data_IF_699961793272
#
_entry.id   IF_699961793272
#
_cell.length_a   1.000
_cell.length_b   1.000
_cell.length_c   1.000
_cell.angle_alpha   90.00
_cell.angle_beta   90.00
_cell.angle_gamma   90.00
#
_symmetry.space_group_name_H-M   'P 1'
#
loop_
_entity.id
_entity.type
_entity.pdbx_description
1 polymer ?
#
# COMPACT_ATOMS: atom_id res chain seq x y z
N UNK A 1 -11.22 22.51 -7.27
CA UNK A 1 -11.53 21.21 -8.18
C UNK A 1 -11.32 21.41 -9.75
N UNK A 2 -10.65 20.85 -10.00
CA UNK A 2 -10.15 21.06 -11.45
C UNK A 2 -11.32 20.09 -12.20
N UNK A 3 -11.86 20.79 -12.97
CA UNK A 3 -13.10 19.91 -13.99
C UNK A 3 -12.77 18.98 -14.82
N UNK A 4 -11.21 18.41 -14.75
CA UNK A 4 -10.53 17.64 -15.75
C UNK A 4 -10.58 16.08 -15.47
N UNK A 5 -10.62 16.07 -13.93
CA UNK A 5 -10.74 14.60 -13.04
C UNK A 5 -11.37 14.03 -13.58
N UNK A 6 -11.39 12.91 -14.05
CA UNK A 6 -12.52 11.19 -14.72
C UNK A 6 -12.31 10.10 -13.53
N UNK A 7 -13.11 9.64 -13.05
CA UNK A 7 -13.38 8.73 -12.18
C UNK A 7 -13.97 7.54 -13.24
N UNK A 8 -12.97 6.34 -13.01
CA UNK A 8 -13.51 5.47 -13.63
C UNK A 8 -13.97 4.14 -12.85
N UNK A 9 -15.46 3.85 -12.15
CA UNK A 9 -15.79 3.58 -10.93
C UNK A 9 -16.14 2.24 -11.20
N UNK A 10 -15.23 0.91 -10.75
CA UNK A 10 -15.60 -0.75 -10.93
C UNK A 10 -16.29 -1.28 -9.34
N UNK A 11 -17.08 -2.14 -9.72
CA UNK A 11 -17.77 -2.79 -8.68
C UNK A 11 -17.45 -4.03 -8.77
N UNK A 12 -15.97 -4.40 -8.89
CA UNK A 12 -15.36 -5.55 -8.80
C UNK A 12 -14.97 -5.69 -7.53
N UNK A 13 -15.00 -7.33 -7.49
CA UNK A 13 -14.17 -7.65 -5.80
C UNK A 13 -12.65 -7.88 -6.48
N UNK A 14 -11.62 -7.66 -5.33
CA UNK A 14 -10.40 -7.56 -6.31
C UNK A 14 -9.87 -8.96 -5.71
N UNK A 15 -9.62 -10.06 -6.78
CA UNK A 15 -8.59 -11.13 -6.29
C UNK A 15 -7.78 -11.60 -7.42
N UNK A 16 -6.72 -12.78 -7.43
CA UNK A 16 -5.61 -13.08 -7.62
C UNK A 16 -5.89 -13.16 -9.50
N UNK A 17 -6.99 -13.54 -9.89
CA UNK A 17 -7.53 -14.09 -11.51
C UNK A 17 -7.56 -12.65 -12.17
N UNK A 18 -8.41 -11.21 -11.33
CA UNK A 18 -8.64 -10.31 -11.96
C UNK A 18 -7.58 -8.96 -11.74
N UNK A 19 -7.06 -9.47 -10.90
CA UNK A 19 -5.91 -8.08 -10.01
C UNK A 19 -5.33 -7.34 -11.22
N UNK A 20 -4.70 -7.55 -11.64
CA UNK A 20 -3.58 -7.80 -12.85
C UNK A 20 -4.05 -6.80 -14.11
N UNK A 21 -5.77 -7.31 -14.69
CA UNK A 21 -6.51 -6.25 -15.09
C UNK A 21 -6.89 -5.25 -14.48
N UNK A 22 -7.22 -5.40 -13.75
CA UNK A 22 -8.27 -4.09 -13.02
C UNK A 22 -6.88 -2.98 -12.82
N UNK A 23 -5.32 -3.64 -12.62
CA UNK A 23 -4.72 -2.33 -12.20
C UNK A 23 -4.09 -1.80 -13.62
N UNK A 24 -4.04 -2.36 -14.72
CA UNK A 24 -3.33 -2.14 -16.04
C UNK A 24 -3.64 -0.60 -16.30
N UNK A 25 -2.41 -0.13 -16.82
CA UNK A 25 -1.78 1.75 -17.19
C UNK A 25 -2.08 2.62 -16.18
N UNK A 26 -1.97 1.61 -15.09
CA UNK A 26 -1.94 2.89 -14.02
C UNK A 26 -0.01 3.32 -13.13
N UNK A 27 -0.19 5.04 -12.87
CA UNK A 27 1.04 4.83 -13.15
C UNK A 27 1.16 4.25 -11.56
N UNK A 28 0.50 4.46 -10.43
CA UNK A 28 0.31 4.05 -8.94
C UNK A 28 -1.17 3.61 -8.87
N UNK A 29 -0.61 2.12 -7.88
CA UNK A 29 -1.93 1.66 -7.19
C UNK A 29 -1.96 2.42 -5.86
N UNK A 30 -2.68 2.30 -5.28
CA UNK A 30 -3.42 3.59 -3.61
C UNK A 30 -4.25 1.84 -3.22
N UNK A 31 -3.66 0.96 -2.03
CA UNK A 31 -4.40 -0.01 -1.60
C UNK A 31 -5.09 0.50 -0.60
N UNK A 32 -6.35 0.95 0.21
CA UNK A 32 -7.12 1.13 1.50
C UNK A 32 -7.78 -0.29 1.52
N UNK A 33 -7.91 -1.58 0.98
CA UNK A 33 -8.36 -2.58 1.59
C UNK A 33 -8.26 -3.10 3.02
N UNK A 34 -8.73 -3.48 3.21
CA UNK A 34 -9.22 -3.69 4.99
C UNK A 34 -9.15 -5.89 4.77
N UNK A 35 -8.72 -6.51 3.91
CA UNK A 35 -8.45 -7.73 3.82
C UNK A 35 -7.13 -8.31 3.66
N UNK A 36 -6.42 -9.20 3.97
CA UNK A 36 -4.99 -9.65 3.32
C UNK A 36 -5.23 -10.46 2.36
N UNK A 37 -6.17 -11.24 2.00
CA UNK A 37 -6.07 -11.96 0.09
C UNK A 37 -5.91 -10.69 -0.57
N UNK A 38 -6.69 -10.26 -0.62
CA UNK A 38 -6.79 -8.48 -1.87
C UNK A 38 -5.44 -7.93 -1.62
N UNK A 39 -5.25 -7.87 -0.39
CA UNK A 39 -3.75 -6.41 -0.34
C UNK A 39 -2.36 -7.54 -0.96
N UNK A 40 -2.40 -8.92 -0.85
CA UNK A 40 -1.40 -10.05 -1.34
C UNK A 40 -1.73 -9.83 -2.79
N UNK A 41 -3.13 -9.95 -3.58
CA UNK A 41 -3.09 -10.15 -4.74
C UNK A 41 -2.89 -8.76 -5.39
N UNK A 42 -3.29 -7.80 -4.77
CA UNK A 42 -2.68 -6.24 -5.19
C UNK A 42 -1.17 -6.27 -5.50
N UNK A 43 -0.72 -6.83 -4.38
CA UNK A 43 0.98 -6.25 -4.31
C UNK A 43 1.58 -7.37 -5.76
N UNK A 44 1.23 -8.45 -5.53
CA UNK A 44 1.68 -9.40 -6.39
C UNK A 44 0.85 -8.77 -8.05
N UNK A 45 0.14 -8.65 -8.31
CA UNK A 45 -0.27 -7.63 -9.43
C UNK A 45 0.93 -6.35 -9.44
N UNK A 46 1.21 -5.91 -8.76
CA UNK A 46 1.98 -4.84 -8.90
C UNK A 46 3.33 -5.23 -9.31
N UNK A 47 4.03 -5.88 -8.83
CA UNK A 47 5.26 -6.59 -8.60
C UNK A 47 5.06 -7.01 -10.48
N UNK A 48 4.31 -7.74 -10.56
CA UNK A 48 4.27 -8.53 -11.90
C UNK A 48 4.18 -7.04 -13.22
N UNK A 49 3.25 -6.25 -13.04
CA UNK A 49 2.74 -5.55 -14.06
C UNK A 49 4.14 -4.29 -13.81
N UNK A 50 5.16 -4.08 -12.62
CA UNK A 50 6.33 -3.29 -12.87
C UNK A 50 5.43 -1.60 -12.16
N UNK A 51 4.10 -2.30 -11.38
CA UNK A 51 3.55 -0.64 -10.82
C UNK A 51 4.10 -0.70 -9.35
N UNK A 52 4.00 0.51 -9.15
CA UNK A 52 4.56 1.04 -7.39
C UNK A 52 3.43 0.92 -6.53
N UNK A 53 3.44 0.01 -5.77
CA UNK A 53 2.32 0.13 -4.52
C UNK A 53 2.50 1.24 -3.72
N UNK A 54 1.40 1.71 -3.14
CA UNK A 54 0.82 2.22 -2.05
C UNK A 54 -0.22 1.61 -1.18
N UNK A 55 0.23 1.36 -0.21
CA UNK A 55 -0.29 0.60 1.02
C UNK A 55 -0.78 1.58 2.32
N UNK A 56 -2.14 1.52 2.78
CA UNK A 56 -1.76 2.08 3.85
C UNK A 56 -3.33 1.40 4.42
N UNK A 57 -3.37 1.18 5.78
CA UNK A 57 -4.27 0.79 6.59
C UNK A 57 -4.55 1.35 8.06
N UNK A 58 -5.59 1.03 8.05
CA UNK A 58 -6.00 2.16 9.68
C UNK A 58 -6.64 0.84 10.56
N UNK A 59 -6.52 1.03 11.75
CA UNK A 59 -7.06 0.44 12.85
C UNK A 59 -7.17 1.53 13.56
N UNK A 60 -8.27 0.42 15.01
CA UNK A 60 -8.72 1.35 16.10
C UNK A 60 -8.53 3.04 16.54
N UNK A 61 -6.87 2.72 16.53
CA UNK A 61 -6.12 4.42 17.10
C UNK A 61 -4.76 4.14 15.75
N UNK A 62 -5.00 3.43 15.52
CA UNK A 62 -3.22 3.03 14.59
C UNK A 62 -3.55 2.95 13.11
N UNK A 63 -2.60 3.63 12.47
CA UNK A 63 -2.28 3.54 10.75
C UNK A 63 -1.35 2.98 10.30
N UNK A 64 -0.72 2.92 9.63
CA UNK A 64 0.44 2.58 8.58
C UNK A 64 0.06 2.79 6.83
N UNK A 65 1.24 3.55 6.87
CA UNK A 65 1.31 3.33 5.30
C UNK A 65 3.00 3.45 4.75
N UNK A 66 3.11 2.88 3.80
CA UNK A 66 4.13 2.42 3.00
C UNK A 66 4.14 2.17 1.62
N UNK A 67 5.42 2.61 0.81
CA UNK A 67 5.09 2.91 -0.44
C UNK A 67 6.56 1.68 -0.94
N UNK A 68 6.25 0.85 -1.92
CA UNK A 68 6.46 -0.46 -1.71
C UNK A 68 7.03 -0.32 -3.52
N UNK A 69 8.39 -0.99 -4.00
CA UNK A 69 8.19 -1.40 -5.11
C UNK A 69 9.19 -2.72 -5.47
N UNK A 70 8.52 -3.50 -5.19
CA UNK A 70 9.15 -4.64 -5.35
C UNK A 70 9.15 -5.28 -6.71
N UNK A 71 9.41 -4.69 -8.12
CA UNK A 71 9.65 -5.30 -9.38
C UNK A 71 11.06 -4.41 -9.00
N UNK A 72 11.53 -3.70 -8.18
CA UNK A 72 12.60 -3.40 -8.68
C UNK A 72 13.50 -3.74 -7.44
N UNK A 73 15.20 -4.05 -8.47
CA UNK A 73 16.21 -5.17 -7.53
C UNK A 73 16.28 -5.20 -6.08
N UNK A 74 16.20 -3.83 -5.87
CA UNK A 74 17.03 -3.14 -4.25
C UNK A 74 15.38 -2.98 -2.94
N UNK A 75 14.41 -3.29 -3.84
CA UNK A 75 13.08 -2.69 -2.98
C UNK A 75 12.34 -3.86 -2.65
N UNK A 76 11.61 -3.58 -1.80
CA UNK A 76 10.98 -4.28 -0.98
C UNK A 76 9.42 -4.61 -1.57
N UNK A 77 8.51 -5.89 -1.39
CA UNK A 77 7.17 -5.49 -1.76
C UNK A 77 6.32 -5.57 -0.89
N UNK A 78 5.36 -5.50 -1.01
CA UNK A 78 4.28 -5.85 0.60
C UNK A 78 4.41 -7.22 1.57
N UNK A 79 4.68 -8.19 0.51
CA UNK A 79 5.03 -9.67 0.85
C UNK A 79 6.35 -9.29 1.80
N UNK A 80 7.14 -8.76 1.36
CA UNK A 80 8.32 -8.70 2.07
C UNK A 80 7.94 -8.43 3.79
N UNK A 81 6.96 -7.37 3.56
CA UNK A 81 6.51 -6.66 4.96
C UNK A 81 5.61 -7.51 6.16
N UNK A 82 4.71 -8.56 5.05
CA UNK A 82 4.04 -8.99 6.07
C UNK A 82 4.14 -10.67 5.99
N UNK A 83 4.94 -10.95 5.26
CA UNK A 83 5.36 -12.24 4.69
C UNK A 83 4.28 -13.37 4.28
N UNK A 84 4.53 -14.74 4.15
CA UNK A 84 3.26 -15.55 3.67
C UNK A 84 2.52 -16.24 4.39
N UNK A 85 2.49 -15.67 6.13
CA UNK A 85 1.83 -16.53 7.35
C UNK A 85 0.43 -16.03 7.82
N UNK A 86 0.08 -15.32 7.15
CA UNK A 86 -1.36 -14.74 7.13
C UNK A 86 -2.38 -16.02 6.57
N UNK A 87 -2.60 -16.92 7.37
CA UNK A 87 -4.23 -17.63 6.98
C UNK A 87 -5.32 -16.28 7.47
N UNK A 88 -6.00 -16.27 6.00
CA UNK A 88 -7.05 -15.22 6.04
C UNK A 88 -7.89 -15.01 7.01
N UNK A 89 -8.11 -16.06 7.88
CA UNK A 89 -9.35 -16.14 9.04
C UNK A 89 -8.70 -15.69 10.18
N UNK A 90 -7.39 -15.53 10.28
CA UNK A 90 -6.68 -15.02 11.87
C UNK A 90 -6.55 -13.35 12.12
N UNK A 91 -7.40 -12.41 10.90
CA UNK A 91 -7.26 -11.25 10.90
C UNK A 91 -8.52 -10.57 11.56
N UNK A 92 -8.62 -10.30 12.66
CA UNK A 92 -9.57 -9.10 12.75
C UNK A 92 -10.19 -8.56 11.97
N UNK A 93 -10.98 -8.37 11.63
CA UNK A 93 -11.29 -7.19 10.57
C UNK A 93 -11.48 -6.09 11.63
N UNK A 94 -11.37 -4.58 10.41
CA UNK A 94 -11.39 -2.91 11.21
C UNK A 94 -12.89 -3.15 11.32
N UNK A 95 -13.51 -3.60 10.98
CA UNK A 95 -15.28 -3.52 11.08
C UNK A 95 -15.55 -4.32 12.57
N UNK A 96 -15.08 -5.05 13.39
CA UNK A 96 -15.42 -5.63 14.72
C UNK A 96 -14.35 -4.72 15.35
N UNK A 97 -13.37 -4.21 15.81
CA UNK A 97 -12.83 -3.43 16.56
C UNK A 97 -13.13 -1.66 16.08
N UNK A 98 -13.53 -1.33 15.07
CA UNK A 98 -14.42 -0.23 14.52
C UNK A 98 -12.84 0.80 14.23
N UNK A 99 -13.03 1.96 14.16
CA UNK A 99 -11.87 2.93 13.33
C UNK A 99 -12.57 4.41 13.48
N UNK A 100 -11.01 5.18 14.12
CA UNK A 100 -11.17 6.13 14.90
C UNK A 100 -11.58 7.33 13.65
N UNK A 101 -12.62 8.06 13.06
CA UNK A 101 -13.01 8.56 11.98
C UNK A 101 -11.72 9.32 11.68
N UNK A 102 -11.11 10.20 12.81
CA UNK A 102 -10.23 10.89 13.13
C UNK A 102 -8.54 10.25 12.52
N UNK A 103 -8.43 9.17 12.68
CA UNK A 103 -7.38 8.27 12.08
C UNK A 103 -7.81 7.75 10.64
N UNK A 104 -8.75 8.07 10.19
CA UNK A 104 -8.98 8.08 8.92
C UNK A 104 -8.35 8.98 7.95
N UNK A 105 -9.00 9.80 7.93
CA UNK A 105 -8.80 11.40 8.13
C UNK A 105 -6.86 11.56 7.77
N UNK A 106 -6.42 11.23 8.66
CA UNK A 106 -4.65 11.45 9.18
C UNK A 106 -3.89 10.65 7.83
N UNK A 107 -4.12 9.33 7.97
CA UNK A 107 -3.73 8.00 7.13
C UNK A 107 -3.94 8.70 6.04
N UNK A 108 -5.21 8.90 5.52
CA UNK A 108 -5.78 9.40 4.33
C UNK A 108 -5.08 10.65 3.53
N UNK A 109 -4.71 11.36 4.24
CA UNK A 109 -3.92 12.42 4.14
C UNK A 109 -2.22 12.08 4.03
N UNK A 110 -1.82 11.62 4.86
CA UNK A 110 -0.58 11.27 4.30
C UNK A 110 -0.44 10.44 3.32
N UNK A 111 -1.39 9.04 3.07
CA UNK A 111 -1.01 8.67 1.96
C UNK A 111 -1.27 8.98 0.35
N UNK A 112 -1.98 9.94 1.07
CA UNK A 112 -1.91 11.45 -0.28
C UNK A 112 -0.87 11.68 -0.46
N UNK A 113 -0.03 12.30 -0.17
CA UNK A 113 1.04 12.90 0.43
C UNK A 113 1.89 12.04 -0.20
N UNK A 114 2.30 10.70 0.34
CA UNK A 114 3.32 9.41 -0.31
C UNK A 114 2.92 9.30 -2.10
N UNK A 115 1.84 9.45 -2.00
CA UNK A 115 1.74 9.19 -3.55
C UNK A 115 1.82 10.00 -4.32
N UNK A 116 1.46 11.18 -4.12
CA UNK A 116 2.18 12.55 -4.65
C UNK A 116 4.04 12.24 -5.08
N UNK A 117 4.61 12.01 -4.06
CA UNK A 117 6.13 11.95 -3.90
C UNK A 117 5.96 10.66 -5.29
N UNK A 118 5.65 9.76 -5.01
CA UNK A 118 5.41 8.34 -5.99
C UNK A 118 5.52 8.93 -7.21
N UNK A 119 4.83 9.69 -7.51
CA UNK A 119 4.16 10.04 -9.28
C UNK A 119 4.88 11.51 -9.68
N UNK A 120 5.62 12.09 -8.70
CA UNK A 120 6.34 13.01 -8.65
C UNK A 120 8.15 12.32 -8.67
N UNK A 121 8.02 11.40 -8.84
CA UNK A 121 9.54 10.61 -8.68
C UNK A 121 10.40 11.08 -9.50
N UNK A 122 11.39 12.11 -9.28
CA UNK A 122 12.55 12.38 -10.34
C UNK A 122 12.16 13.88 -10.90
N UNK A 123 11.01 14.24 -10.46
CA UNK A 123 10.70 16.04 -10.70
C UNK A 123 11.27 16.81 -9.63
N UNK A 124 12.53 17.25 -9.52
CA UNK A 124 13.11 17.78 -8.54
C UNK A 124 12.86 18.45 -6.64
N UNK A 125 11.77 18.85 -6.77
CA UNK A 125 11.30 19.53 -5.49
C UNK A 125 10.69 18.34 -4.07
N UNK A 126 9.96 17.64 -4.94
CA UNK A 126 8.89 16.47 -3.99
C UNK A 126 9.50 15.76 -3.33
N UNK A 127 10.68 14.99 -3.49
CA UNK A 127 11.70 15.01 -2.22
C UNK A 127 11.83 12.86 -3.06
N UNK A 128 12.30 12.21 -2.55
CA UNK A 128 12.29 10.79 -2.76
C UNK A 128 11.36 9.80 -2.24
N UNK A 129 10.65 8.89 -2.60
CA UNK A 129 9.32 8.14 -2.46
C UNK A 129 9.67 7.27 -1.54
N UNK A 130 11.05 7.08 -0.46
CA UNK A 130 11.15 6.44 0.27
C UNK A 130 10.76 4.84 0.09
N UNK A 131 11.21 4.13 -1.01
CA UNK A 131 10.90 3.14 -1.25
C UNK A 131 11.02 2.12 0.32
N UNK A 132 10.32 0.97 0.57
CA UNK A 132 10.35 0.22 1.45
C UNK A 132 10.09 0.55 2.66
N UNK A 133 9.85 1.98 2.74
CA UNK A 133 9.61 2.65 4.54
C UNK A 133 8.33 2.61 4.86
N UNK A 134 8.04 1.85 5.93
CA UNK A 134 6.84 1.75 6.31
C UNK A 134 6.35 2.78 7.42
N UNK A 135 5.42 3.65 7.71
CA UNK A 135 4.95 4.67 8.49
C UNK A 135 4.10 4.01 9.40
N UNK A 136 4.27 3.87 10.81
CA UNK A 136 3.22 3.84 11.63
C UNK A 136 3.17 5.01 12.43
N UNK A 137 1.10 5.44 12.24
CA UNK A 137 0.80 6.40 12.87
C UNK A 137 0.05 5.74 14.53
N UNK A 138 0.49 6.52 15.02
CA UNK A 138 0.05 6.25 16.50
C UNK A 138 -1.02 7.50 17.28
N UNK A 139 -2.68 7.49 17.41
CA UNK A 139 -3.24 8.42 17.47
C UNK A 139 -3.23 8.50 19.07
N UNK A 140 -2.79 7.17 20.25
CA UNK A 140 -3.19 7.43 21.45
C UNK A 140 -1.97 8.83 21.77
N UNK A 141 -0.63 8.55 21.42
CA UNK A 141 0.48 9.17 21.51
C UNK A 141 1.00 9.86 20.67
N UNK A 142 0.27 11.13 19.70
CA UNK A 142 0.49 11.28 18.23
C UNK A 142 1.80 11.49 17.72
N UNK A 143 2.66 10.09 17.34
CA UNK A 143 4.23 9.79 16.90
C UNK A 143 3.57 9.34 15.82
N UNK A 144 4.48 9.50 15.04
CA UNK A 144 5.13 8.94 13.69
C UNK A 144 6.01 7.76 13.90
N UNK A 145 6.50 6.64 13.89
CA UNK A 145 7.74 5.98 13.66
C UNK A 145 7.76 5.33 11.80
N UNK A 146 9.21 5.41 11.79
CA UNK A 146 9.35 4.88 10.61
C UNK A 146 10.35 3.58 10.18
N UNK A 147 9.88 2.55 9.66
CA UNK A 147 10.82 1.16 9.90
C UNK A 147 11.22 1.08 8.18
N UNK A 148 12.34 1.08 7.94
CA UNK A 148 12.75 -0.22 6.33
C UNK A 148 12.40 -1.15 6.38
N UNK A 149 11.98 -1.98 5.49
CA UNK A 149 11.57 -3.11 5.12
C UNK A 149 12.79 -3.37 4.21
N UNK A 150 13.46 -4.46 4.67
CA UNK A 150 14.32 -4.77 3.62
C UNK A 150 13.79 -6.14 2.69
N UNK A 151 13.88 -6.04 0.91
CA UNK A 151 13.79 -6.83 0.29
C UNK A 151 14.58 -8.36 0.74
N UNK A 152 13.24 -9.20 0.93
CA UNK A 152 13.78 -10.82 0.85
C UNK A 152 13.93 -11.47 0.20
N UNK A 153 15.03 -12.12 -0.09
CA UNK A 153 15.40 -12.69 -1.48
C UNK A 153 14.51 -13.69 -1.52
N UNK A 154 13.89 -14.39 -0.59
CA UNK A 154 13.03 -15.96 -0.59
C UNK A 154 11.87 -15.25 -0.86
N UNK A 155 11.32 -13.59 -0.66
CA UNK A 155 10.14 -13.56 -0.88
C UNK A 155 9.43 -14.44 -2.50
N UNK A 156 7.97 -14.94 -1.99
CA UNK A 156 7.43 -15.46 -3.03
C UNK A 156 6.58 -14.31 -3.92
N UNK A 157 6.76 -13.45 -3.33
CA UNK A 157 6.06 -12.33 -4.40
C UNK A 157 7.25 -11.73 -5.59
N UNK A 158 8.28 -10.97 -5.25
CA UNK A 158 9.34 -10.75 -5.77
C UNK A 158 10.91 -10.92 -5.52
N UNK A 159 11.09 -11.83 -4.66
CA UNK A 159 12.48 -12.91 -5.14
C UNK A 159 13.04 -13.06 -5.59
N UNK A 160 14.30 -14.10 -6.19
CA UNK A 160 15.06 -13.69 -7.18
C UNK A 160 13.99 -13.76 -8.50
N UNK A 161 13.93 -12.75 -8.97
CA UNK A 161 13.50 -13.14 -10.89
C UNK A 161 14.65 -12.29 -11.37
#
# INVERSE_FOLDING_TARGET
FDGGLTADVRDDRIDPDNAARLIAGADLVLDGTDNFATRLAVSDACVAAGIPLLSAAVGRFQGQVGAFAGHLPEHACYRCFVGDAFDAEDCDTCAEDGVLGAMVGWVGSFAAMQAIRVLLAGASSFGDPQWGQLHLLDGLTPETRSFRIAKDPACQGCGAR
#
